data_IF_864666282225
#
_entry.id   IF_864666282225
#
_cell.length_a   1.000
_cell.length_b   1.000
_cell.length_c   1.000
_cell.angle_alpha   90.00
_cell.angle_beta   90.00
_cell.angle_gamma   90.00
#
_symmetry.space_group_name_H-M   'P 1'
#
loop_
_entity.id
_entity.type
_entity.pdbx_description
1 polymer ?
#
# COMPACT_ATOMS: atom_id res chain seq x y z
N UNK A 1 5.26 22.84 -6.04
CA UNK A 1 5.78 23.05 -4.56
C UNK A 1 6.61 22.46 -4.34
N UNK A 2 7.05 23.22 -3.04
CA UNK A 2 8.41 22.56 -2.39
C UNK A 2 7.85 22.36 -0.26
N UNK A 3 8.63 21.53 -0.06
CA UNK A 3 8.61 21.07 1.24
C UNK A 3 10.54 21.12 1.99
N UNK A 4 10.84 21.07 2.79
CA UNK A 4 12.36 20.88 3.48
C UNK A 4 12.10 20.20 4.67
N UNK A 5 13.23 20.12 4.93
CA UNK A 5 13.35 18.65 6.59
C UNK A 5 12.93 19.68 7.33
N UNK A 6 12.66 21.45 7.41
CA UNK A 6 12.54 21.68 8.87
C UNK A 6 10.89 22.08 8.91
N UNK A 7 10.16 21.59 8.08
CA UNK A 7 8.53 21.53 7.60
C UNK A 7 8.26 20.82 9.05
N UNK A 8 7.21 20.77 9.74
CA UNK A 8 6.68 19.94 10.39
C UNK A 8 5.78 18.93 9.58
N UNK A 9 5.44 19.31 8.50
CA UNK A 9 4.98 18.15 7.27
C UNK A 9 6.10 17.09 6.40
N UNK A 10 7.14 17.63 6.75
CA UNK A 10 8.08 16.95 6.01
C UNK A 10 7.46 15.20 6.28
N UNK A 11 7.64 13.95 5.83
CA UNK A 11 7.64 12.66 5.62
C UNK A 11 8.39 12.21 7.07
N UNK A 12 7.72 11.73 8.21
CA UNK A 12 8.42 11.06 9.51
C UNK A 12 9.75 10.12 8.70
N UNK A 13 9.19 9.34 8.31
CA UNK A 13 9.96 8.77 7.92
C UNK A 13 11.24 8.25 6.89
N UNK A 14 10.88 9.16 6.09
CA UNK A 14 12.35 10.13 5.18
C UNK A 14 12.92 11.15 5.91
N UNK A 15 12.45 11.08 7.51
CA UNK A 15 12.97 12.04 8.19
C UNK A 15 14.20 11.22 8.77
N UNK A 16 14.43 10.49 9.04
CA UNK A 16 15.02 9.28 9.85
C UNK A 16 15.99 8.55 8.90
N UNK A 17 15.95 8.80 7.45
CA UNK A 17 17.16 7.99 7.34
C UNK A 17 18.18 8.82 6.76
N UNK A 18 19.76 8.28 6.77
CA UNK A 18 20.85 9.12 6.96
C UNK A 18 21.11 9.94 5.52
N UNK A 19 20.30 9.97 4.77
CA UNK A 19 20.19 10.85 3.23
C UNK A 19 19.15 11.72 3.15
N UNK A 20 18.43 11.99 4.05
CA UNK A 20 17.18 12.31 3.68
C UNK A 20 17.45 13.92 3.22
N UNK A 21 16.41 13.90 1.71
CA UNK A 21 16.89 15.20 0.74
C UNK A 21 16.27 16.35 1.99
N UNK A 22 17.11 17.64 1.61
CA UNK A 22 16.84 18.56 2.76
C UNK A 22 15.62 19.36 1.59
N UNK A 23 15.40 19.02 0.74
CA UNK A 23 14.24 19.63 -0.32
C UNK A 23 13.51 18.50 -0.89
N UNK A 24 12.03 18.73 -0.96
CA UNK A 24 11.61 17.82 -1.61
C UNK A 24 10.49 18.73 -2.33
N UNK A 25 10.92 18.79 -3.64
CA UNK A 25 9.76 19.50 -4.90
C UNK A 25 7.91 18.44 -5.08
N UNK A 26 6.77 18.81 -5.35
CA UNK A 26 5.72 17.80 -5.37
C UNK A 26 5.05 18.70 -5.79
N UNK A 27 4.05 18.03 -6.74
CA UNK A 27 3.07 18.05 -7.70
C UNK A 27 2.18 17.26 -7.48
N UNK A 28 0.83 17.52 -6.64
CA UNK A 28 -0.47 16.85 -6.44
C UNK A 28 -0.80 17.05 -4.61
N UNK A 29 -1.15 16.39 -4.11
CA UNK A 29 -1.36 15.43 -2.69
C UNK A 29 -0.45 15.00 -1.43
N UNK A 30 0.41 16.00 -0.96
CA UNK A 30 1.77 15.60 -0.32
C UNK A 30 1.29 15.61 1.37
N UNK A 31 -0.10 15.99 1.71
CA UNK A 31 -0.42 15.32 2.92
C UNK A 31 -0.56 13.58 3.00
N UNK A 32 -0.73 13.11 1.88
CA UNK A 32 -0.85 11.69 1.86
C UNK A 32 0.53 10.50 2.84
N UNK A 33 1.27 11.68 2.67
CA UNK A 33 2.85 10.54 3.32
C UNK A 33 2.35 10.83 4.63
N UNK A 34 1.76 11.83 5.48
CA UNK A 34 1.97 11.39 6.80
C UNK A 34 -0.04 10.94 6.87
N UNK A 35 -0.79 10.62 6.18
CA UNK A 35 -1.88 10.33 6.80
C UNK A 35 -2.08 9.02 6.47
N UNK A 36 -1.13 8.68 5.56
CA UNK A 36 -1.47 6.86 5.61
C UNK A 36 -0.13 6.18 5.78
N UNK A 37 -0.31 4.23 6.10
CA UNK A 37 0.79 3.72 6.20
C UNK A 37 1.59 3.21 4.49
N UNK A 38 2.57 3.55 4.19
CA UNK A 38 3.32 3.63 2.69
C UNK A 38 4.16 2.47 2.85
N UNK A 39 3.78 1.94 1.34
CA UNK A 39 4.32 0.50 1.26
C UNK A 39 5.28 0.71 -0.93
N UNK A 40 6.16 0.54 -0.76
CA UNK A 40 6.90 0.57 -1.78
C UNK A 40 6.58 -0.90 -2.51
N UNK A 41 6.31 -0.20 -4.13
CA UNK A 41 6.13 -1.67 -4.95
C UNK A 41 7.31 -1.12 -6.12
N UNK A 42 8.34 -2.43 -6.47
CA UNK A 42 9.03 -1.74 -6.93
C UNK A 42 9.60 -3.06 -7.61
N UNK A 43 9.97 -3.06 -9.36
CA UNK A 43 10.96 -4.57 -9.89
C UNK A 43 11.18 -3.48 -11.03
N UNK A 44 11.30 -5.29 -12.20
CA UNK A 44 11.77 -4.91 -13.57
C UNK A 44 11.12 -3.84 -14.33
N UNK A 45 12.11 -3.21 -15.36
CA UNK A 45 11.33 -2.36 -16.25
C UNK A 45 10.94 -2.81 -17.71
N UNK A 46 11.59 -4.33 -17.48
CA UNK A 46 11.29 -5.27 -18.56
C UNK A 46 9.98 -6.38 -17.69
N UNK A 47 9.09 -6.34 -17.14
CA UNK A 47 8.27 -7.45 -16.68
C UNK A 47 8.14 -7.76 -17.53
N UNK A 48 7.72 -9.31 -17.48
CA UNK A 48 6.66 -10.31 -18.14
C UNK A 48 5.55 -10.02 -18.13
N UNK A 49 4.36 -10.67 -18.95
CA UNK A 49 3.23 -10.67 -18.41
C UNK A 49 3.01 -11.44 -16.83
N UNK A 50 3.20 -11.88 -16.53
CA UNK A 50 3.06 -12.58 -15.06
C UNK A 50 3.44 -11.27 -14.12
N UNK A 51 5.04 -10.58 -14.32
CA UNK A 51 5.48 -9.72 -12.89
C UNK A 51 4.18 -8.13 -13.29
N UNK A 52 3.89 -8.06 -14.21
CA UNK A 52 2.77 -6.98 -15.00
C UNK A 52 1.12 -7.27 -13.87
N UNK A 53 0.71 -8.30 -13.63
CA UNK A 53 -0.21 -8.33 -13.80
C UNK A 53 -0.48 -8.60 -12.02
N UNK A 54 0.68 -9.18 -11.86
CA UNK A 54 0.71 -9.51 -10.34
C UNK A 54 1.11 -8.35 -9.39
N UNK A 55 2.56 -6.92 -9.94
CA UNK A 55 2.01 -5.71 -9.63
C UNK A 55 0.79 -4.81 -9.63
N UNK A 56 0.18 -4.86 -10.49
CA UNK A 56 -1.09 -4.39 -10.78
C UNK A 56 -2.23 -4.75 -9.54
N UNK A 57 -2.34 -6.22 -9.63
CA UNK A 57 -3.33 -7.20 -8.90
C UNK A 57 -2.56 -6.24 -7.40
N UNK A 58 -1.72 -6.72 -6.71
CA UNK A 58 -1.02 -6.72 -5.70
C UNK A 58 -0.98 -5.54 -5.19
N UNK A 59 -0.74 -4.40 -5.78
CA UNK A 59 -1.05 -3.15 -5.62
C UNK A 59 -2.06 -2.42 -5.69
N UNK A 60 -3.39 -3.02 -6.46
CA UNK A 60 -4.53 -2.84 -6.20
C UNK A 60 -5.38 -3.16 -4.89
N UNK A 61 -5.05 -4.86 -4.24
CA UNK A 61 -5.46 -5.04 -3.24
C UNK A 61 -4.61 -4.30 -1.65
N UNK A 62 -3.56 -3.50 -2.00
CA UNK A 62 -2.65 -3.02 -0.95
C UNK A 62 -3.51 -1.59 -0.48
N UNK A 63 -3.86 -1.34 -1.88
CA UNK A 63 -4.43 0.00 -1.89
C UNK A 63 -6.26 0.03 -1.37
N UNK A 64 -6.97 -0.89 -1.68
CA UNK A 64 -7.95 -1.54 -0.96
C UNK A 64 -8.19 -1.50 0.23
N UNK A 65 -7.03 -1.79 0.92
CA UNK A 65 -6.75 -2.02 2.14
C UNK A 65 -6.46 -0.74 2.82
N UNK A 66 -5.87 0.03 2.55
CA UNK A 66 -5.72 1.42 2.86
C UNK A 66 -4.32 1.36 2.79
N UNK A 67 -3.61 1.01 2.09
CA UNK A 67 -2.41 1.56 1.80
C UNK A 67 -2.18 2.75 0.89
N UNK A 68 -0.85 3.26 1.39
CA UNK A 68 -0.18 4.25 0.38
C UNK A 68 0.86 3.56 -0.41
N UNK A 69 0.27 3.64 -2.10
CA UNK A 69 1.57 2.65 -3.09
C UNK A 69 2.42 4.10 -3.07
N UNK A 70 3.93 3.43 -3.30
CA UNK A 70 5.18 4.12 -3.59
C UNK A 70 5.71 3.05 -4.23
N UNK A 71 6.08 4.46 -5.68
CA UNK A 71 7.02 3.80 -6.77
C UNK A 71 7.65 4.88 -7.54
N UNK A 72 8.29 4.79 -8.55
CA UNK A 72 9.50 5.06 -9.65
C UNK A 72 8.06 5.69 -10.79
N UNK A 73 7.47 5.30 -11.36
CA UNK A 73 6.72 5.75 -12.65
C UNK A 73 8.31 5.32 -13.70
N UNK A 74 8.73 4.29 -13.21
CA UNK A 74 9.31 3.66 -14.38
C UNK A 74 8.64 2.78 -15.04
N UNK A 75 8.90 2.33 -15.90
CA UNK A 75 8.35 1.07 -17.14
C UNK A 75 8.57 -0.10 -16.00
N UNK A 76 6.88 -1.04 -16.38
CA UNK A 76 6.89 -2.08 -16.19
C UNK A 76 6.51 -2.05 -14.83
N UNK A 77 6.99 -2.97 -13.91
CA UNK A 77 6.29 -2.76 -12.51
C UNK A 77 6.19 -1.93 -11.75
N UNK A 78 6.67 -0.49 -11.77
CA UNK A 78 6.31 0.89 -10.84
C UNK A 78 4.89 1.48 -11.96
N UNK A 79 5.40 1.22 -13.45
CA UNK A 79 3.43 1.76 -14.07
C UNK A 79 2.22 0.76 -13.20
N UNK A 80 2.13 -0.62 -13.46
CA UNK A 80 1.55 -1.30 -12.70
C UNK A 80 0.78 -1.25 -11.86
N UNK A 81 1.86 -1.26 -10.96
CA UNK A 81 2.13 -0.34 -9.38
C UNK A 81 0.68 0.57 -9.14
N UNK A 82 1.40 1.56 -9.60
CA UNK A 82 0.49 2.68 -9.86
C UNK A 82 -0.87 2.33 -10.59
N UNK A 83 -0.98 2.06 -11.64
CA UNK A 83 -2.29 1.72 -12.23
C UNK A 83 -3.25 1.02 -11.23
N UNK A 84 -2.65 -0.10 -10.84
CA UNK A 84 -3.18 -0.90 -9.35
C UNK A 84 -3.64 0.24 -8.61
N UNK A 85 -2.99 0.79 -8.01
CA UNK A 85 -3.61 1.56 -7.34
C UNK A 85 -4.82 2.80 -7.73
N UNK A 86 -4.55 2.96 -8.60
CA UNK A 86 -5.54 4.35 -9.13
C UNK A 86 -6.91 3.38 -9.26
N UNK A 87 -6.70 2.23 -9.89
CA UNK A 87 -8.51 1.36 -9.95
C UNK A 87 -9.01 1.21 -8.80
N UNK A 88 -8.05 1.01 -7.89
CA UNK A 88 -8.69 0.89 -6.45
C UNK A 88 -9.74 1.78 -6.40
N UNK A 89 -9.35 3.17 -6.58
CA UNK A 89 -9.98 4.49 -6.44
C UNK A 89 -8.77 4.85 -5.11
N UNK A 90 -7.60 3.88 -4.99
CA UNK A 90 -6.43 4.62 -3.70
C UNK A 90 -5.86 5.57 -4.04
N UNK A 91 -4.55 5.62 -3.18
CA UNK A 91 -3.32 6.43 -3.27
C UNK A 91 -2.06 6.33 -3.47
N UNK A 92 -1.62 6.69 -4.02
CA UNK A 92 0.03 6.60 -5.00
C UNK A 92 1.01 7.61 -4.75
N UNK A 93 2.20 7.75 -4.93
CA UNK A 93 3.22 8.51 -4.71
C UNK A 93 4.12 7.68 -6.03
N UNK A 94 4.44 9.28 -6.84
CA UNK A 94 5.45 8.54 -8.20
C UNK A 94 7.00 9.26 -7.71
N UNK A 95 8.26 8.56 -6.80
CA UNK A 95 9.03 9.16 -6.79
C UNK A 95 10.04 9.29 -8.11
N UNK A 96 10.67 10.59 -8.81
CA UNK A 96 10.82 11.13 -10.02
C UNK A 96 12.40 11.36 -10.04
N UNK A 97 13.15 11.10 -11.05
CA UNK A 97 14.57 10.71 -11.28
C UNK A 97 14.64 12.65 -11.81
N UNK A 98 13.91 13.62 -12.18
CA UNK A 98 13.76 14.70 -12.79
C UNK A 98 13.13 15.38 -12.22
N UNK A 99 12.85 16.38 -12.71
CA UNK A 99 11.84 17.51 -11.43
C UNK A 99 10.59 17.26 -11.74
N UNK A 100 9.63 17.90 -11.17
CA UNK A 100 8.49 17.16 -10.71
C UNK A 100 7.50 18.01 -12.21
N UNK A 101 8.03 18.57 -12.61
CA UNK A 101 7.29 19.16 -14.12
C UNK A 101 7.82 18.60 -15.51
N UNK A 102 8.85 17.55 -15.48
CA UNK A 102 8.86 16.82 -16.49
C UNK A 102 8.40 15.10 -16.55
N UNK A 103 7.60 14.90 -17.09
CA UNK A 103 6.62 13.61 -17.38
C UNK A 103 7.86 12.73 -17.64
N UNK A 104 8.53 11.57 -17.18
CA UNK A 104 9.61 10.43 -17.31
C UNK A 104 9.45 9.18 -16.92
N UNK A 105 9.64 8.25 -18.08
CA UNK A 105 9.80 8.37 -18.93
C UNK A 105 8.31 8.67 -19.90
N UNK A 106 8.28 9.33 -21.38
CA UNK A 106 7.02 9.89 -21.97
C UNK A 106 6.15 8.63 -22.75
N UNK A 107 6.35 7.85 -22.61
CA UNK A 107 5.57 6.39 -22.25
C UNK A 107 4.61 6.62 -21.66
N UNK A 108 4.59 7.45 -20.14
CA UNK A 108 3.85 6.88 -18.86
C UNK A 108 2.99 8.67 -18.81
N UNK A 109 2.77 9.21 -19.55
CA UNK A 109 2.68 10.42 -19.58
C UNK A 109 1.17 10.55 -18.87
N UNK A 110 0.40 9.79 -19.54
CA UNK A 110 -0.93 9.47 -19.54
C UNK A 110 -1.33 9.43 -17.34
N UNK A 111 -0.43 7.84 -17.65
CA UNK A 111 -0.17 7.77 -15.52
C UNK A 111 1.00 8.80 -15.20
N UNK A 112 1.59 9.66 -15.27
CA UNK A 112 1.63 10.79 -14.92
C UNK A 112 1.02 11.82 -14.08
N UNK A 113 0.04 12.32 -14.85
CA UNK A 113 -0.82 13.24 -15.44
C UNK A 113 -1.96 12.62 -14.32
N UNK A 114 -2.37 11.27 -14.41
CA UNK A 114 -3.31 10.77 -13.59
C UNK A 114 -2.90 10.92 -11.95
N UNK A 115 -1.35 10.51 -11.79
CA UNK A 115 -0.66 10.43 -10.43
C UNK A 115 -0.76 12.26 -9.79
N UNK A 116 -0.44 12.77 -10.66
CA UNK A 116 -0.41 14.31 -10.48
C UNK A 116 -1.62 14.65 -9.98
N UNK A 117 -3.07 14.36 -10.27
CA UNK A 117 -4.47 14.69 -9.57
C UNK A 117 -4.93 14.01 -8.82
N UNK A 118 -4.82 12.53 -8.68
CA UNK A 118 -5.31 11.91 -7.85
C UNK A 118 -4.48 11.23 -6.55
N UNK A 119 -3.04 11.54 -6.78
CA UNK A 119 -2.08 11.45 -5.60
C UNK A 119 -0.92 12.20 -5.50
N UNK A 120 0.25 11.78 -5.65
CA UNK A 120 1.61 12.89 -5.89
C UNK A 120 3.00 12.51 -6.32
N UNK A 121 3.22 13.42 -7.32
CA UNK A 121 4.68 13.33 -7.78
C UNK A 121 5.74 13.94 -6.96
N UNK A 122 6.60 13.26 -6.86
CA UNK A 122 7.71 13.74 -5.73
C UNK A 122 8.76 13.39 -6.43
N UNK A 123 9.85 14.44 -5.98
CA UNK A 123 11.54 14.76 -6.26
C UNK A 123 12.25 15.62 -5.57
N UNK A 124 13.69 15.22 -5.54
CA UNK A 124 14.53 15.66 -4.81
C UNK A 124 15.05 16.98 -5.28
N UNK A 125 14.78 16.74 -7.31
CA UNK A 125 15.48 17.78 -8.18
C UNK A 125 14.71 19.12 -8.41
N UNK A 126 15.22 20.32 -8.30
CA UNK A 126 13.98 21.37 -8.80
C UNK A 126 13.66 21.64 -10.16
N UNK A 127 12.56 22.11 -10.38
CA UNK A 127 11.85 22.52 -11.86
C UNK A 127 12.94 22.53 -12.85
N UNK A 128 12.50 21.68 -14.26
CA UNK A 128 13.83 22.58 -15.04
C UNK A 128 14.88 21.29 -14.99
N UNK A 129 14.92 20.38 -14.26
CA UNK A 129 15.62 19.19 -14.07
C UNK A 129 15.60 18.28 -15.02
N UNK A 130 16.60 18.06 -15.60
CA UNK A 130 16.45 16.72 -17.20
C UNK A 130 16.34 15.47 -16.55
N UNK A 131 16.02 14.25 -16.84
CA UNK A 131 16.48 12.94 -16.42
C UNK A 131 17.84 12.66 -16.66
N UNK A 132 18.77 12.24 -15.71
CA UNK A 132 19.93 11.48 -15.69
C UNK A 132 20.13 10.28 -15.62
N UNK A 133 20.87 9.30 -15.86
CA UNK A 133 21.27 8.24 -15.47
C UNK A 133 21.64 8.19 -14.17
N UNK A 134 22.54 8.48 -13.56
CA UNK A 134 22.87 8.87 -11.73
C UNK A 134 21.72 9.42 -10.86
N UNK A 135 20.40 10.00 -11.16
CA UNK A 135 19.06 10.14 -10.48
C UNK A 135 18.42 8.89 -10.23
N UNK A 136 18.43 7.79 -10.97
CA UNK A 136 17.47 6.94 -10.92
C UNK A 136 18.12 6.15 -9.53
N UNK A 137 19.12 5.75 -9.56
CA UNK A 137 20.15 5.46 -8.17
C UNK A 137 19.71 6.13 -6.88
N UNK A 138 19.88 6.70 -7.31
CA UNK A 138 20.06 8.33 -5.74
C UNK A 138 18.46 8.39 -5.48
N UNK A 139 17.99 8.51 -6.46
CA UNK A 139 16.35 8.82 -6.48
C UNK A 139 15.60 7.26 -5.58
N UNK A 140 16.52 6.20 -5.42
CA UNK A 140 15.57 5.00 -5.08
C UNK A 140 15.70 5.03 -3.64
N UNK A 141 17.06 5.49 -3.29
CA UNK A 141 16.53 5.77 -1.84
C UNK A 141 15.47 6.74 -1.00
N UNK A 142 14.71 7.48 -1.86
CA UNK A 142 13.85 7.95 -0.96
C UNK A 142 12.56 7.17 -1.21
N UNK A 143 12.19 6.59 -2.55
CA UNK A 143 11.26 5.14 -2.53
C UNK A 143 11.31 4.18 -1.56
N UNK A 144 12.68 3.82 -0.83
CA UNK A 144 12.56 3.09 0.26
C UNK A 144 12.25 3.70 1.91
N UNK A 145 12.64 5.42 1.63
CA UNK A 145 12.88 5.87 2.89
C UNK A 145 11.39 6.77 3.19
N UNK A 146 10.71 6.69 2.26
CA UNK A 146 9.15 6.78 2.48
C UNK A 146 8.32 5.69 3.04
N UNK A 147 8.76 4.32 2.69
CA UNK A 147 7.96 3.36 2.75
C UNK A 147 8.43 2.66 4.32
N UNK A 148 7.64 1.83 4.40
CA UNK A 148 7.50 1.33 5.64
C UNK A 148 8.47 -0.19 5.57
N UNK A 149 7.91 -0.58 4.21
CA UNK A 149 8.55 -1.99 3.35
C UNK A 149 8.41 -1.67 1.96
N UNK A 150 9.40 -2.68 1.36
CA UNK A 150 9.58 -2.53 -0.06
C UNK A 150 8.99 -3.74 -0.57
N UNK A 151 8.36 -3.96 -1.53
CA UNK A 151 7.82 -5.42 -2.26
C UNK A 151 8.17 -5.34 -3.53
N UNK A 152 9.26 -6.43 -3.82
CA UNK A 152 9.76 -6.72 -5.13
C UNK A 152 9.13 -7.69 -5.72
N UNK A 153 8.68 -7.55 -7.26
CA UNK A 153 7.61 -8.45 -8.13
C UNK A 153 8.70 -9.08 -8.44
N UNK A 154 9.71 -8.32 -10.05
CA UNK A 154 10.10 -8.99 -10.17
C UNK A 154 11.42 -8.05 -10.91
N UNK A 155 12.63 -8.52 -10.48
CA UNK A 155 13.79 -8.26 -11.26
C UNK A 155 14.75 -9.46 -11.46
N UNK A 156 16.11 -8.71 -12.20
CA UNK A 156 17.53 -9.27 -12.15
C UNK A 156 18.25 -8.98 -11.36
N UNK A 157 19.76 -9.77 -10.85
CA UNK A 157 20.46 -9.48 -9.86
C UNK A 157 21.24 -8.17 -10.06
N UNK A 158 21.37 -7.31 -11.26
CA UNK A 158 22.00 -6.12 -11.47
C UNK A 158 20.85 -4.95 -11.01
N UNK A 159 19.64 -5.36 -11.26
CA UNK A 159 18.63 -4.54 -11.28
C UNK A 159 18.55 -3.47 -10.47
N UNK A 160 18.19 -2.03 -10.39
CA UNK A 160 17.81 -0.74 -9.92
C UNK A 160 17.00 -1.17 -8.49
N UNK A 161 16.21 -2.05 -8.72
CA UNK A 161 15.35 -2.42 -7.67
C UNK A 161 15.88 -3.06 -6.28
N UNK A 162 16.70 -4.06 -7.15
CA UNK A 162 17.38 -4.73 -6.29
C UNK A 162 18.64 -3.26 -4.69
N UNK A 163 18.64 -2.36 -5.62
CA UNK A 163 19.49 -1.15 -5.02
C UNK A 163 18.12 -0.21 -3.78
N UNK A 164 17.00 -0.28 -3.99
CA UNK A 164 15.81 0.30 -3.49
C UNK A 164 15.40 -1.37 -2.55
N UNK A 165 15.89 -2.39 -2.54
CA UNK A 165 15.57 -3.44 -1.34
C UNK A 165 16.77 -3.09 -0.70
N UNK A 166 17.66 -3.19 -0.81
CA UNK A 166 19.20 -2.79 -0.11
C UNK A 166 18.76 -1.54 0.90
N UNK A 167 18.86 -0.04 0.32
CA UNK A 167 18.65 0.66 1.18
C UNK A 167 17.33 0.68 1.88
N UNK A 168 16.11 -0.35 1.99
CA UNK A 168 15.05 -0.86 2.56
C UNK A 168 15.73 -1.36 4.09
N UNK A 169 16.44 -2.49 3.60
CA UNK A 169 17.27 -3.11 4.79
C UNK A 169 18.25 -2.15 5.57
N UNK A 170 18.99 -1.33 5.28
CA UNK A 170 19.76 -0.28 5.64
C UNK A 170 19.16 0.30 6.56
N UNK A 171 17.75 0.74 5.86
CA UNK A 171 16.89 1.74 6.92
C UNK A 171 15.83 1.04 7.94
N UNK A 172 16.52 -0.81 8.09
CA UNK A 172 15.22 -0.96 8.68
C UNK A 172 13.89 -1.23 8.58
N UNK A 173 13.79 -1.32 7.32
CA UNK A 173 12.44 -1.53 6.48
C UNK A 173 12.34 -3.34 6.24
N UNK A 174 11.23 -3.71 6.09
CA UNK A 174 11.07 -5.15 5.72
C UNK A 174 11.18 -4.73 4.88
N UNK A 175 11.67 -5.90 3.64
CA UNK A 175 11.95 -6.37 2.49
C UNK A 175 11.01 -7.61 2.30
N UNK A 176 10.22 -7.44 1.33
CA UNK A 176 9.30 -8.35 0.63
C UNK A 176 10.01 -8.82 -0.95
N UNK A 177 9.71 -10.31 -0.90
CA UNK A 177 9.95 -10.41 -2.22
C UNK A 177 8.77 -11.58 -2.87
N UNK A 178 8.60 -11.63 -3.99
CA UNK A 178 7.60 -12.90 -4.88
C UNK A 178 8.74 -13.60 -5.57
N UNK A 179 8.65 -15.05 -4.86
CA UNK A 179 9.23 -15.80 -4.92
C UNK A 179 8.94 -16.36 -6.65
N UNK A 180 10.06 -16.91 -7.97
CA UNK A 180 9.50 -17.12 -9.19
C UNK A 180 10.11 -18.30 -9.71
N UNK A 181 10.22 -18.53 -11.30
CA UNK A 181 10.56 -20.05 -11.60
C UNK A 181 12.21 -19.43 -11.44
N UNK A 182 12.76 -20.50 -11.05
CA UNK A 182 14.42 -20.43 -11.05
C UNK A 182 15.30 -20.20 -12.51
N UNK A 183 14.77 -20.76 -13.43
CA UNK A 183 15.06 -20.60 -14.49
C UNK A 183 14.81 -19.10 -15.32
N UNK A 184 13.94 -18.64 -14.79
CA UNK A 184 13.73 -16.90 -15.27
C UNK A 184 14.28 -15.85 -15.11
N UNK A 185 15.26 -15.42 -16.01
CA UNK A 185 15.78 -14.08 -15.23
C UNK A 185 15.49 -13.01 -14.55
N UNK A 186 14.11 -12.44 -14.45
CA UNK A 186 13.34 -11.71 -14.02
C UNK A 186 13.47 -12.63 -12.59
N UNK A 187 13.10 -13.51 -11.98
CA UNK A 187 13.13 -13.55 -10.86
C UNK A 187 14.43 -14.37 -9.78
N UNK A 188 15.65 -13.99 -10.86
CA UNK A 188 17.02 -14.31 -10.46
C UNK A 188 16.70 -13.14 -8.70
N UNK A 189 16.78 -11.99 -8.85
CA UNK A 189 16.80 -10.88 -7.99
C UNK A 189 15.44 -11.04 -6.62
N UNK A 190 14.40 -11.38 -6.74
CA UNK A 190 13.38 -12.04 -5.41
C UNK A 190 14.06 -13.35 -4.88
N UNK A 191 14.38 -13.91 -5.41
CA UNK A 191 14.89 -15.48 -5.17
C UNK A 191 16.07 -15.25 -4.12
N UNK A 192 17.18 -13.85 -4.64
CA UNK A 192 18.07 -13.78 -3.97
C UNK A 192 17.86 -13.12 -3.03
N UNK A 193 17.11 -12.18 -3.18
CA UNK A 193 16.60 -11.44 -1.52
C UNK A 193 15.77 -12.41 -0.83
N UNK A 194 15.11 -13.32 -0.93
CA UNK A 194 14.39 -14.56 -0.06
C UNK A 194 15.54 -15.12 0.49
N UNK A 195 16.96 -15.41 -0.70
CA UNK A 195 17.66 -16.38 0.12
C UNK A 195 18.43 -15.39 1.24
N UNK A 196 18.26 -14.49 0.91
CA UNK A 196 19.10 -13.31 1.97
C UNK A 196 18.49 -12.56 3.08
N UNK A 197 17.01 -13.26 3.51
CA UNK A 197 16.64 -12.66 4.29
C UNK A 197 14.82 -11.88 4.25
N UNK A 198 14.73 -11.48 3.29
CA UNK A 198 13.42 -10.84 2.39
C UNK A 198 12.30 -11.97 2.89
N UNK A 199 11.26 -11.27 3.60
CA UNK A 199 10.39 -12.35 4.07
C UNK A 199 9.79 -12.50 2.22
N UNK A 200 8.87 -13.87 2.18
CA UNK A 200 8.75 -14.51 1.10
C UNK A 200 7.00 -13.79 1.09
N UNK A 201 6.61 -13.62 -0.09
CA UNK A 201 4.77 -12.99 -0.39
C UNK A 201 4.71 -14.08 -1.39
N UNK A 202 3.65 -15.18 -0.62
CA UNK A 202 2.62 -15.86 -2.05
C UNK A 202 1.39 -15.22 -1.99
N UNK A 203 0.45 -14.66 -1.31
CA UNK A 203 -0.40 -13.84 -1.19
C UNK A 203 -0.44 -12.37 -0.80
N UNK A 204 -1.53 -11.91 -0.55
CA UNK A 204 -1.36 -10.53 0.22
C UNK A 204 -1.24 -10.06 1.61
N UNK A 205 -1.82 -11.20 2.44
CA UNK A 205 -1.82 -11.17 3.73
C UNK A 205 -0.82 -11.54 4.19
N UNK A 206 0.37 -12.12 3.69
CA UNK A 206 1.90 -12.11 4.23
C UNK A 206 2.50 -11.09 4.06
N UNK A 207 1.44 -9.54 3.85
CA UNK A 207 2.45 -8.47 3.60
C UNK A 207 1.30 -7.73 4.68
N UNK A 208 0.04 -7.48 4.72
CA UNK A 208 -0.76 -6.81 5.47
C UNK A 208 -0.69 -7.29 7.32
N UNK A 209 -0.40 -8.31 7.38
CA UNK A 209 -0.16 -8.92 8.40
C UNK A 209 0.67 -7.85 9.21
N UNK A 210 1.40 -7.20 8.47
CA UNK A 210 2.66 -6.31 9.19
C UNK A 210 2.53 -4.80 9.23
N UNK A 211 1.06 -4.38 8.79
CA UNK A 211 0.22 -3.20 8.64
C UNK A 211 -0.83 -3.46 9.60
N UNK A 212 -0.81 -3.68 10.79
CA UNK A 212 -2.38 -4.15 11.31
C UNK A 212 -3.04 -2.67 11.61
N UNK A 213 -2.57 -1.28 11.75
CA UNK A 213 -3.48 0.13 11.71
C UNK A 213 -4.17 0.03 10.51
N UNK A 214 -4.22 -0.59 9.42
CA UNK A 214 -4.99 -0.70 8.18
C UNK A 214 -6.13 -1.98 8.32
N UNK A 215 -5.72 -3.11 8.38
CA UNK A 215 -6.87 -4.12 9.03
C UNK A 215 -7.74 -3.40 10.15
N UNK A 216 -7.10 -2.88 10.62
CA UNK A 216 -8.40 -2.03 11.87
C UNK A 216 -9.11 -1.15 11.51
N UNK A 217 -8.51 0.06 10.06
CA UNK A 217 -9.46 0.76 10.05
C UNK A 217 -10.52 0.42 8.91
N UNK A 218 -10.30 -1.23 7.98
CA UNK A 218 -11.55 -1.95 7.43
C UNK A 218 -12.44 -2.57 7.78
N UNK A 219 -11.66 -3.05 9.13
CA UNK A 219 -12.83 -3.65 10.12
C UNK A 219 -13.37 -2.78 10.77
N UNK A 220 -13.13 -1.33 11.20
CA UNK A 220 -13.59 -0.07 11.82
C UNK A 220 -14.71 0.19 10.67
N UNK A 221 -14.61 0.00 9.51
CA UNK A 221 -16.15 0.66 8.31
C UNK A 221 -16.78 -0.55 8.41
N UNK A 222 -16.51 -1.78 8.60
CA UNK A 222 -17.58 -2.98 8.94
C UNK A 222 -18.13 -2.58 10.44
N UNK A 223 -17.56 -2.25 11.23
CA UNK A 223 -17.89 -1.68 12.41
C UNK A 223 -18.78 -0.76 12.86
N UNK A 224 -19.11 -0.05 11.74
CA UNK A 224 -20.38 0.73 11.79
C UNK A 224 -21.35 0.08 10.80
N UNK A 225 -21.08 -1.62 10.39
CA UNK A 225 -22.74 -1.87 10.57
C UNK A 225 -24.19 -1.14 11.14
N UNK A 226 -24.27 -0.90 10.34
CA UNK A 226 -25.99 -0.16 10.82
C UNK A 226 -26.70 -1.30 11.13
N UNK A 227 -26.17 -2.29 12.25
CA UNK A 227 -26.75 -3.23 12.30
C UNK A 227 -27.79 -3.37 13.48
N UNK A 228 -29.34 -3.71 13.14
CA UNK A 228 -30.28 -3.44 13.53
C UNK A 228 -30.39 -4.28 14.99
N UNK A 229 -29.87 -5.33 14.76
CA UNK A 229 -29.89 -6.32 15.43
C UNK A 229 -28.80 -5.83 17.39
N UNK A 230 -27.81 -5.14 16.50
CA UNK A 230 -27.10 -4.37 18.12
C UNK A 230 -27.70 -3.21 18.44
N UNK A 231 -28.07 -2.52 17.88
CA UNK A 231 -28.92 -1.17 18.60
C UNK A 231 -29.96 -1.84 19.36
N UNK A 232 -30.81 -3.09 19.21
CA UNK A 232 -31.97 -3.22 19.65
C UNK A 232 -31.44 -3.61 21.08
N UNK A 233 -29.64 -4.81 21.08
CA UNK A 233 -29.40 -4.85 22.05
C UNK A 233 -28.62 -4.31 23.34
N UNK A 234 -28.63 -2.95 22.58
CA UNK A 234 -27.80 -1.96 23.70
C UNK A 234 -28.62 -1.57 24.75
N UNK A 235 -30.04 -1.94 24.40
CA UNK A 235 -31.36 -2.09 25.29
C UNK A 235 -31.30 -2.79 26.36
N UNK A 236 -30.45 -3.88 26.10
CA UNK A 236 -30.66 -5.43 26.88
C UNK A 236 -30.08 -6.86 26.43
N UNK A 237 -30.25 -7.52 27.19
CA UNK A 237 -30.33 -8.96 26.51
C UNK A 237 -31.48 -8.98 25.99
N UNK A 238 -31.63 -9.83 24.84
CA UNK A 238 -33.28 -10.34 24.13
C UNK A 238 -32.83 -11.89 23.75
N UNK A 239 -33.69 -12.41 23.58
CA UNK A 239 -33.94 -13.67 23.00
C UNK A 239 -33.88 -13.57 21.39
N UNK A 240 -34.05 -14.69 20.95
CA UNK A 240 -34.10 -14.38 19.13
C UNK A 240 -35.50 -14.12 18.99
N UNK A 241 -37.08 -14.38 19.22
CA UNK A 241 -38.01 -14.46 18.97
C UNK A 241 -38.68 -12.89 19.38
N UNK A 242 -37.99 -12.02 20.59
CA UNK A 242 -37.60 -11.02 20.28
C UNK A 242 -37.04 -10.00 19.50
N UNK A 243 -35.75 -10.02 19.37
CA UNK A 243 -35.05 -9.90 18.65
C UNK A 243 -35.76 -9.90 17.21
N UNK A 244 -36.16 -10.49 16.60
CA UNK A 244 -37.06 -10.86 15.13
C UNK A 244 -37.94 -9.90 14.90
N UNK A 245 -38.89 -9.36 16.55
CA UNK A 245 -40.07 -8.94 16.70
C UNK A 245 -39.62 -7.03 16.39
N UNK A 246 -38.29 -7.35 17.41
CA UNK A 246 -38.23 -5.70 17.39
C UNK A 246 -36.93 -5.03 15.85
N UNK A 247 -36.54 -5.98 15.41
CA UNK A 247 -35.62 -5.77 14.06
C UNK A 247 -36.30 -5.45 12.94
N UNK A 248 -37.83 -5.84 12.58
CA UNK A 248 -38.35 -6.32 11.51
C UNK A 248 -37.90 -6.91 10.61
N UNK A 249 -36.64 -7.77 10.75
CA UNK A 249 -36.35 -8.62 9.80
C UNK A 249 -36.34 -10.08 9.40
N UNK A 250 -36.59 -10.91 8.28
CA UNK A 250 -36.74 -12.27 8.18
C UNK A 250 -35.67 -12.86 9.09
N UNK A 251 -36.22 -14.13 9.44
CA UNK A 251 -35.42 -14.90 10.16
C UNK A 251 -34.21 -15.12 9.68
N UNK A 252 -33.80 -15.24 8.15
CA UNK A 252 -32.61 -15.56 7.71
C UNK A 252 -31.60 -14.60 7.68
N UNK A 253 -32.47 -13.35 7.56
CA UNK A 253 -31.28 -12.27 7.77
C UNK A 253 -30.86 -12.10 9.39
N UNK A 254 -31.53 -11.95 10.14
CA UNK A 254 -31.51 -11.74 11.62
C UNK A 254 -30.51 -13.30 12.18
N UNK A 255 -30.58 -13.77 11.36
CA UNK A 255 -29.17 -15.28 12.23
C UNK A 255 -28.33 -14.99 10.85
N UNK A 256 -28.20 -14.07 10.05
CA UNK A 256 -26.87 -13.95 9.53
C UNK A 256 -26.66 -12.99 10.29
N UNK A 257 -27.08 -12.03 10.47
CA UNK A 257 -26.14 -10.87 11.19
C UNK A 257 -26.09 -10.72 12.68
N UNK A 258 -26.63 -12.18 13.30
CA UNK A 258 -26.34 -12.35 14.85
C UNK A 258 -25.02 -13.01 14.92
N UNK A 259 -24.85 -13.93 13.53
CA UNK A 259 -23.64 -15.06 13.05
C UNK A 259 -22.21 -14.10 13.07
N UNK A 260 -22.84 -12.67 12.41
CA UNK A 260 -21.59 -12.11 12.01
C UNK A 260 -21.08 -11.43 13.13
N UNK A 261 -22.11 -11.09 14.14
CA UNK A 261 -21.76 -10.20 15.10
C UNK A 261 -21.29 -10.75 16.37
N UNK A 262 -21.32 -12.12 16.10
CA UNK A 262 -20.62 -12.71 17.40
C UNK A 262 -19.51 -13.22 16.64
N UNK A 263 -18.96 -13.74 15.43
CA UNK A 263 -17.96 -14.30 14.77
C UNK A 263 -17.01 -12.93 15.06
N UNK A 264 -17.56 -11.40 15.14
CA UNK A 264 -16.60 -10.32 15.20
C UNK A 264 -16.34 -9.99 16.90
N UNK A 265 -17.38 -10.76 17.55
CA UNK A 265 -17.35 -10.65 19.07
C UNK A 265 -17.80 -9.71 19.91
N UNK A 266 -19.12 -8.91 19.08
CA UNK A 266 -19.46 -7.85 19.48
C UNK A 266 -21.06 -8.35 20.32
N UNK A 267 -21.37 -9.35 19.71
CA UNK A 267 -22.45 -9.92 20.56
C UNK A 267 -22.07 -11.67 21.13
N UNK A 268 -22.97 -11.77 21.98
CA UNK A 268 -22.78 -13.36 23.02
C UNK A 268 -23.82 -13.93 22.98
N UNK A 269 -24.23 -15.12 22.64
CA UNK A 269 -25.29 -15.86 23.17
C UNK A 269 -25.17 -16.64 23.97
N UNK A 270 -25.89 -17.04 24.91
CA UNK A 270 -26.20 -17.69 25.94
C UNK A 270 -27.02 -18.62 26.72
N UNK A 271 -27.64 -19.74 26.64
CA UNK A 271 -29.15 -20.47 26.77
C UNK A 271 -30.51 -19.86 26.22
N UNK A 272 -30.16 -19.40 25.09
CA UNK A 272 -31.39 -18.60 23.91
C UNK A 272 -31.41 -17.29 23.65
N UNK A 273 -30.42 -16.38 24.75
CA UNK A 273 -30.35 -15.16 25.23
C UNK A 273 -28.88 -14.52 24.41
N UNK A 274 -29.53 -13.64 23.28
CA UNK A 274 -27.84 -12.80 22.79
C UNK A 274 -28.49 -11.72 23.64
N UNK A 275 -27.11 -11.31 24.08
CA UNK A 275 -26.51 -9.75 24.67
C UNK A 275 -25.24 -8.89 23.89
N UNK A 276 -25.07 -7.73 24.01
CA UNK A 276 -24.22 -6.89 23.60
C UNK A 276 -22.52 -7.29 24.34
N UNK A 277 -21.50 -7.52 23.67
CA UNK A 277 -20.37 -7.86 24.47
C UNK A 277 -19.73 -6.16 24.92
#
# INVERSE_FOLDING_TARGET
QFITLLDDDYPPLLRAITSAPPVLFFKGDISLLNNLPAISVVGSRKADAYGRNTARSFSRRLAEAGLLIVSGLAMGIDSEAHRGAIEAGGKTIAVMGCGVDRAYPASNLKLYQEIAEKGCLLSEFPSGTGPARHHFPRRNRIIAGLSRAVLVIQATIDSGSLITARFAAEYGRDVYAIPGDIIRRNAAGPNWLLKNGAKVVTEIDDVLEEFPEVISSSKALDDDLDSVALKILADGPLDFSQLLVLSGLSREELFVELTNLQLVGKVRESSGIWQKC
#
